data_IF_616581195619
#
_entry.id   IF_616581195619
#
_cell.length_a   1.000
_cell.length_b   1.000
_cell.length_c   1.000
_cell.angle_alpha   90.00
_cell.angle_beta   90.00
_cell.angle_gamma   90.00
#
_symmetry.space_group_name_H-M   'P 1'
#
loop_
_entity.id
_entity.type
_entity.pdbx_description
1 polymer ?
#
# COMPACT_ATOMS: atom_id res chain seq x y z
N UNK A 1 -57.20 -15.05 43.23
CA UNK A 1 -56.96 -14.57 41.55
C UNK A 1 -55.89 -13.88 42.02
N UNK A 2 -54.72 -13.92 41.09
CA UNK A 2 -53.55 -13.16 40.97
C UNK A 2 -53.45 -12.58 39.21
N UNK A 3 -53.58 -11.24 40.14
CA UNK A 3 -53.09 -10.42 38.64
C UNK A 3 -51.94 -10.07 38.26
N UNK A 4 -51.44 -10.29 36.53
CA UNK A 4 -49.99 -10.47 36.40
C UNK A 4 -49.55 -9.13 36.15
N UNK A 5 -48.77 -8.81 36.62
CA UNK A 5 -48.52 -6.91 36.39
C UNK A 5 -47.83 -7.14 34.78
N UNK A 6 -47.84 -6.06 33.89
CA UNK A 6 -47.18 -6.04 32.72
C UNK A 6 -45.64 -5.57 32.97
N UNK A 7 -44.89 -5.90 32.53
CA UNK A 7 -43.46 -6.03 32.27
C UNK A 7 -43.69 -5.00 30.72
N UNK A 8 -42.84 -3.96 31.04
CA UNK A 8 -42.57 -3.24 29.36
C UNK A 8 -41.53 -3.56 28.81
N UNK A 9 -41.40 -4.54 27.51
CA UNK A 9 -40.61 -4.11 26.36
C UNK A 9 -39.44 -4.13 26.38
N UNK A 10 -38.48 -5.50 26.81
CA UNK A 10 -37.26 -5.81 26.56
C UNK A 10 -36.94 -5.28 24.81
N UNK A 11 -36.93 -4.28 24.51
CA UNK A 11 -36.43 -4.31 23.18
C UNK A 11 -34.62 -4.81 23.08
N UNK A 12 -34.80 -5.70 22.21
CA UNK A 12 -33.53 -6.19 22.34
C UNK A 12 -32.20 -4.98 21.82
N UNK A 13 -31.35 -4.80 22.33
CA UNK A 13 -30.06 -4.05 22.55
C UNK A 13 -29.25 -4.61 21.26
N UNK A 14 -29.62 -3.66 20.22
CA UNK A 14 -28.57 -4.12 19.42
C UNK A 14 -27.32 -4.72 19.65
N UNK A 15 -27.10 -5.75 19.23
CA UNK A 15 -25.49 -6.74 19.69
C UNK A 15 -24.78 -5.55 19.41
N UNK A 16 -23.63 -5.41 19.63
CA UNK A 16 -22.21 -5.05 18.94
C UNK A 16 -21.98 -6.27 18.33
N UNK A 17 -22.48 -6.24 16.97
CA UNK A 17 -21.56 -7.07 16.10
C UNK A 17 -20.44 -6.28 15.94
N UNK A 18 -19.99 -7.83 16.01
CA UNK A 18 -18.33 -7.80 16.08
C UNK A 18 -17.84 -6.61 14.56
N UNK A 19 -17.24 -5.90 14.66
CA UNK A 19 -16.19 -5.30 13.57
C UNK A 19 -15.13 -6.17 13.47
N UNK A 20 -15.29 -7.35 13.14
CA UNK A 20 -14.01 -8.37 12.95
C UNK A 20 -14.44 -9.02 11.20
N UNK A 21 -13.69 -8.04 10.62
CA UNK A 21 -13.55 -9.04 9.00
C UNK A 21 -13.98 -8.31 8.26
N UNK A 22 -14.40 -7.03 8.28
CA UNK A 22 -14.36 -6.19 7.01
C UNK A 22 -13.15 -5.53 6.70
N UNK A 23 -12.91 -6.84 5.33
CA UNK A 23 -11.70 -6.13 4.62
C UNK A 23 -11.92 -4.45 4.60
N UNK A 24 -10.45 -3.88 4.55
CA UNK A 24 -10.24 -2.72 3.95
C UNK A 24 -10.58 -2.26 2.58
N UNK A 25 -11.27 -1.34 2.20
CA UNK A 25 -12.09 -1.46 0.52
C UNK A 25 -10.98 -0.74 -0.02
N UNK A 26 -9.65 -0.37 0.44
CA UNK A 26 -7.65 -0.26 -0.29
C UNK A 26 -7.91 -1.81 -0.86
N UNK A 27 -8.09 -2.91 -0.37
CA UNK A 27 -7.55 -4.21 -0.13
C UNK A 27 -8.15 -5.09 -1.45
N UNK A 28 -9.88 -4.68 -1.65
CA UNK A 28 -10.56 -5.74 -2.39
C UNK A 28 -11.12 -4.40 -3.67
N UNK A 29 -10.49 -3.61 -3.63
CA UNK A 29 -10.48 -2.70 -5.15
C UNK A 29 -9.77 -3.41 -6.08
N UNK A 30 -10.10 -3.71 -7.39
CA UNK A 30 -9.48 -4.17 -8.57
C UNK A 30 -8.57 -3.34 -9.07
N UNK A 31 -9.30 -1.69 -8.95
CA UNK A 31 -8.86 -0.78 -9.35
C UNK A 31 -8.26 0.38 -8.40
N UNK A 32 -6.89 0.93 -8.48
CA UNK A 32 -6.64 1.79 -7.90
C UNK A 32 -5.57 2.99 -8.42
N UNK A 33 -6.33 3.95 -8.28
CA UNK A 33 -5.01 5.41 -8.79
C UNK A 33 -4.15 5.86 -7.49
N UNK A 34 -2.86 5.26 -7.69
CA UNK A 34 -2.05 6.25 -6.30
C UNK A 34 -1.40 7.43 -7.28
N UNK A 35 -1.70 8.43 -6.39
CA UNK A 35 -1.01 9.69 -6.54
C UNK A 35 0.36 10.17 -5.28
N UNK A 36 0.77 10.55 -6.05
CA UNK A 36 1.64 11.43 -4.55
C UNK A 36 1.05 12.82 -4.79
N UNK A 37 0.77 12.80 -3.54
CA UNK A 37 0.34 14.52 -3.35
C UNK A 37 1.90 15.28 -2.43
N UNK A 38 2.06 16.27 -3.42
CA UNK A 38 3.15 16.76 -2.74
C UNK A 38 2.92 17.97 -1.66
N UNK A 39 3.92 17.87 -0.43
CA UNK A 39 4.54 18.72 0.33
C UNK A 39 5.52 18.82 0.20
N UNK A 40 6.44 20.26 -0.27
CA UNK A 40 7.71 20.30 -0.40
C UNK A 40 8.68 19.50 0.54
N UNK A 41 8.35 18.80 1.76
CA UNK A 41 8.75 18.18 3.03
C UNK A 41 8.54 16.55 3.18
N UNK A 42 7.39 16.06 2.68
CA UNK A 42 6.78 14.85 3.33
C UNK A 42 6.52 14.01 1.84
N UNK A 43 7.14 12.56 1.62
CA UNK A 43 6.27 12.00 0.56
C UNK A 43 5.10 11.16 0.96
N UNK A 44 3.88 12.27 0.71
CA UNK A 44 2.71 11.51 0.66
C UNK A 44 2.27 11.27 -0.52
N UNK A 45 1.44 9.90 -0.29
CA UNK A 45 0.51 9.35 -1.36
C UNK A 45 -1.03 8.71 -0.99
N UNK A 46 -1.26 9.20 -1.87
CA UNK A 46 -3.10 8.85 -1.88
C UNK A 46 -3.33 7.82 -2.73
N UNK A 47 -4.57 6.46 -2.57
CA UNK A 47 -4.70 5.52 -2.85
C UNK A 47 -6.16 5.87 -2.86
N UNK A 48 -6.62 6.07 -4.39
CA UNK A 48 -7.55 6.29 -4.71
C UNK A 48 -8.48 5.09 -5.54
N UNK A 49 -10.25 5.38 -5.47
CA UNK A 49 -10.58 4.60 -6.44
C UNK A 49 -10.53 5.19 -7.71
N UNK A 50 -11.36 4.61 -8.98
CA UNK A 50 -11.26 4.99 -10.22
C UNK A 50 -12.24 6.53 -9.91
N UNK A 51 -13.34 6.35 -9.17
CA UNK A 51 -14.24 7.50 -9.00
C UNK A 51 -13.33 8.50 -8.92
N UNK A 52 -12.34 8.35 -7.97
CA UNK A 52 -11.42 9.96 -7.08
C UNK A 52 -11.97 9.50 -5.38
N UNK A 53 -12.59 8.52 -4.97
CA UNK A 53 -12.67 8.48 -3.38
C UNK A 53 -11.37 8.17 -3.08
N UNK A 54 -10.74 8.29 -1.97
CA UNK A 54 -9.50 8.23 -1.37
C UNK A 54 -9.58 6.80 -0.32
N UNK A 55 -9.43 5.83 -0.86
CA UNK A 55 -9.41 4.61 -0.09
C UNK A 55 -8.19 4.04 1.32
N UNK A 56 -7.18 5.15 0.70
CA UNK A 56 -5.95 4.65 1.54
C UNK A 56 -5.12 5.78 1.37
N UNK A 57 -4.11 5.97 2.59
CA UNK A 57 -2.80 7.08 2.53
C UNK A 57 -1.52 6.73 3.10
N UNK A 58 -0.14 6.72 2.57
CA UNK A 58 0.92 6.78 2.94
C UNK A 58 1.33 8.03 3.66
N UNK A 59 1.97 7.72 5.00
CA UNK A 59 2.22 8.93 5.95
C UNK A 59 3.50 8.67 6.18
N UNK A 60 4.07 9.76 6.01
CA UNK A 60 5.39 9.99 6.61
C UNK A 60 5.68 9.83 8.32
N UNK A 61 5.95 9.08 9.00
CA UNK A 61 5.82 8.72 10.32
C UNK A 61 7.28 8.73 11.22
N UNK A 62 7.45 9.89 11.62
CA UNK A 62 9.10 10.22 12.18
C UNK A 62 9.08 11.34 13.13
N UNK A 63 9.78 11.06 14.50
CA UNK A 63 9.98 11.91 15.39
C UNK A 63 10.48 13.18 14.83
N UNK A 64 10.46 14.43 15.29
CA UNK A 64 11.01 15.26 15.04
C UNK A 64 12.28 15.10 15.05
N UNK A 65 13.18 14.63 16.09
CA UNK A 65 14.18 14.69 16.63
C UNK A 65 14.71 13.18 15.33
N UNK A 66 14.22 12.13 15.18
CA UNK A 66 14.42 11.38 14.38
C UNK A 66 14.77 11.84 12.52
N UNK A 67 13.93 12.87 12.32
CA UNK A 67 14.02 13.41 11.33
C UNK A 67 15.39 14.41 10.78
N UNK A 68 15.86 14.40 12.00
CA UNK A 68 17.76 15.08 12.12
C UNK A 68 18.49 14.10 12.25
N UNK A 69 18.23 13.06 12.17
CA UNK A 69 19.09 11.75 11.83
C UNK A 69 18.58 11.48 10.58
N UNK A 70 19.29 11.97 9.18
CA UNK A 70 19.55 11.11 8.01
C UNK A 70 19.19 9.80 7.90
N UNK A 71 18.86 8.79 8.31
CA UNK A 71 19.31 7.47 8.85
C UNK A 71 17.78 6.69 8.66
N UNK A 72 16.65 6.98 9.19
CA UNK A 72 15.71 5.84 9.07
C UNK A 72 14.26 6.65 9.43
N UNK A 73 13.60 6.37 7.89
CA UNK A 73 12.30 6.60 7.81
C UNK A 73 11.55 5.87 7.35
N UNK A 74 10.06 5.59 8.53
CA UNK A 74 9.52 4.83 8.48
C UNK A 74 7.49 5.84 8.19
N UNK A 75 7.41 4.97 6.64
CA UNK A 75 5.71 5.44 6.02
C UNK A 75 4.81 4.54 7.08
N UNK A 76 3.60 4.82 7.44
CA UNK A 76 2.60 4.18 7.67
C UNK A 76 1.47 4.39 6.03
N UNK A 77 1.30 2.69 5.85
CA UNK A 77 0.27 2.68 4.79
C UNK A 77 -1.16 2.43 5.42
N UNK A 78 -2.12 3.22 5.54
CA UNK A 78 -2.88 3.26 6.30
C UNK A 78 -4.56 3.52 5.42
N UNK A 79 -5.76 3.10 5.66
CA UNK A 79 -6.89 2.59 4.97
C UNK A 79 -7.58 3.99 5.42
N UNK A 80 -9.10 4.12 4.62
CA UNK A 80 -9.69 5.28 4.40
C UNK A 80 -10.18 5.90 5.83
N UNK A 81 -10.38 4.81 6.77
CA UNK A 81 -10.56 5.64 8.14
C UNK A 81 -9.20 5.78 9.29
N UNK A 82 -8.31 5.81 8.05
CA UNK A 82 -7.17 5.74 9.16
C UNK A 82 -5.99 4.88 9.73
N UNK A 83 -6.60 3.50 9.71
CA UNK A 83 -6.58 2.35 10.22
C UNK A 83 -5.31 2.03 9.71
N UNK A 84 -4.34 1.53 10.64
CA UNK A 84 -2.66 1.23 9.95
C UNK A 84 -3.19 -0.41 9.39
N UNK A 85 -2.36 -0.42 8.28
CA UNK A 85 -2.32 -1.59 7.40
C UNK A 85 -0.96 -1.98 7.25
N UNK A 86 0.17 -1.23 7.40
CA UNK A 86 1.14 -1.68 7.02
C UNK A 86 2.79 -0.82 7.13
N UNK A 87 3.29 -0.85 8.19
CA UNK A 87 4.96 0.11 8.06
C UNK A 87 5.78 -0.18 7.10
N UNK A 88 5.99 0.42 6.55
CA UNK A 88 7.26 0.43 5.12
C UNK A 88 8.59 1.22 6.42
N UNK A 89 9.72 0.33 6.48
CA UNK A 89 10.93 1.00 7.18
C UNK A 89 11.97 0.72 6.02
N UNK A 90 13.02 1.58 5.87
CA UNK A 90 14.15 2.07 5.34
C UNK A 90 15.58 1.88 6.25
N UNK A 91 15.52 0.87 6.27
CA UNK A 91 16.43 0.08 7.35
C UNK A 91 18.08 0.93 6.86
N UNK A 92 18.50 1.34 8.15
CA UNK A 92 19.89 2.38 8.07
C UNK A 92 20.71 1.04 7.72
N UNK A 93 21.08 0.86 6.07
CA UNK A 93 22.24 0.28 5.70
C UNK A 93 22.40 1.19 4.43
N UNK A 94 24.05 1.93 3.92
CA UNK A 94 24.57 2.56 3.48
C UNK A 94 24.13 2.36 1.79
N UNK A 95 23.22 1.57 1.49
CA UNK A 95 23.15 0.86 0.81
C UNK A 95 21.59 0.79 -0.51
N UNK A 96 20.64 1.00 0.18
CA UNK A 96 19.09 1.35 -0.12
C UNK A 96 18.19 -0.06 -0.78
N UNK A 97 19.47 -1.37 -0.63
CA UNK A 97 18.66 -2.33 -1.57
C UNK A 97 17.49 -3.49 -0.16
N UNK A 98 16.99 -2.97 0.37
CA UNK A 98 15.97 -3.46 0.90
C UNK A 98 15.06 -2.78 1.52
N UNK A 99 13.90 -2.83 1.32
CA UNK A 99 12.92 -2.02 2.47
C UNK A 99 12.26 -3.05 3.47
N UNK A 100 12.12 -2.95 4.38
CA UNK A 100 10.82 -3.97 5.24
C UNK A 100 9.28 -3.35 5.74
N UNK A 101 8.33 -4.17 5.10
CA UNK A 101 6.99 -4.30 5.13
C UNK A 101 6.94 -5.11 6.62
N UNK A 102 6.41 -4.19 7.48
CA UNK A 102 6.07 -4.57 8.86
C UNK A 102 4.62 -4.63 9.18
N UNK A 103 4.13 -5.97 9.69
CA UNK A 103 2.07 -5.88 10.24
C UNK A 103 1.93 -4.66 11.12
N UNK A 104 0.85 -3.93 11.77
CA UNK A 104 0.86 -3.22 12.56
C UNK A 104 1.53 -3.45 13.90
N UNK A 105 1.62 -4.41 14.24
CA UNK A 105 2.19 -5.28 15.69
C UNK A 105 3.71 -5.02 15.72
N UNK A 106 4.45 -4.57 14.42
CA UNK A 106 5.59 -4.87 14.42
C UNK A 106 6.51 -5.74 13.64
N UNK A 107 5.83 -7.52 13.29
CA UNK A 107 5.77 -8.24 13.27
C UNK A 107 6.44 -7.98 11.32
N UNK A 108 7.18 -8.59 10.85
CA UNK A 108 7.60 -9.35 9.79
C UNK A 108 6.65 -9.21 8.48
N UNK A 109 5.88 -8.80 8.00
CA UNK A 109 5.08 -9.00 6.77
C UNK A 109 6.30 -9.23 5.67
N UNK A 110 6.53 -8.30 4.95
CA UNK A 110 7.69 -8.96 3.73
C UNK A 110 8.95 -8.12 3.50
N UNK A 111 9.65 -8.72 2.24
CA UNK A 111 10.87 -7.66 2.30
C UNK A 111 10.50 -6.98 0.47
N UNK A 112 10.86 -6.04 0.50
CA UNK A 112 10.65 -5.43 -0.67
C UNK A 112 12.69 -5.12 -0.97
N UNK A 113 13.26 -5.54 -2.35
CA UNK A 113 14.83 -6.20 -2.25
C UNK A 113 14.92 -5.57 -4.06
N UNK A 114 15.69 -4.22 -4.45
CA UNK A 114 16.28 -4.01 -5.24
C UNK A 114 17.14 -5.35 -5.91
N UNK A 115 16.96 -5.93 -6.81
CA UNK A 115 17.91 -7.05 -7.49
C UNK A 115 18.88 -5.83 -8.81
N UNK A 116 19.75 -5.51 -8.56
CA UNK A 116 20.45 -5.11 -9.82
C UNK A 116 21.53 -6.37 -10.69
N UNK A 117 20.59 -6.35 -11.97
CA UNK A 117 21.30 -7.56 -12.62
C UNK A 117 21.70 -5.97 -13.57
N UNK A 118 23.07 -6.52 -14.38
CA UNK A 118 23.74 -5.47 -15.22
C UNK A 118 23.21 -4.35 -15.47
N UNK A 119 22.39 -4.61 -16.57
CA UNK A 119 21.45 -4.39 -17.40
C UNK A 119 20.08 -4.03 -17.10
N UNK A 120 19.08 -3.60 -16.08
CA UNK A 120 17.18 -3.70 -15.25
C UNK A 120 17.49 -3.78 -14.19
N UNK A 121 17.14 -2.72 -13.85
CA UNK A 121 16.22 -2.71 -12.55
C UNK A 121 15.27 -3.39 -12.48
N UNK A 122 15.72 -4.46 -11.38
CA UNK A 122 14.23 -5.46 -11.09
C UNK A 122 13.76 -5.35 -9.49
N UNK A 123 12.97 -5.20 -8.97
CA UNK A 123 12.03 -5.30 -7.97
C UNK A 123 11.75 -6.62 -7.39
N UNK A 124 11.94 -7.18 -6.15
CA UNK A 124 11.42 -8.28 -5.71
C UNK A 124 10.61 -7.99 -4.62
N UNK A 125 9.13 -8.77 -4.32
CA UNK A 125 8.60 -8.63 -2.76
C UNK A 125 8.76 -10.04 -2.27
N UNK A 126 9.31 -10.69 -0.96
CA UNK A 126 9.54 -11.48 -0.72
C UNK A 126 8.47 -11.20 0.68
N UNK A 127 7.49 -12.42 0.35
CA UNK A 127 5.98 -12.53 1.12
C UNK A 127 6.16 -13.76 1.89
N UNK A 128 6.15 -14.53 3.21
CA UNK A 128 5.76 -15.66 3.59
C UNK A 128 6.50 -16.99 2.73
N UNK A 129 7.44 -16.70 1.69
CA UNK A 129 7.97 -17.69 0.85
C UNK A 129 7.67 -17.50 -0.47
N UNK A 130 6.62 -16.56 -0.87
CA UNK A 130 6.08 -16.18 -1.85
C UNK A 130 6.90 -14.67 -2.54
N UNK A 131 7.02 -14.68 -3.65
CA UNK A 131 7.81 -13.91 -4.73
C UNK A 131 7.08 -13.50 -5.07
N UNK A 132 7.19 -12.07 -5.30
CA UNK A 132 6.26 -10.98 -6.40
C UNK A 132 7.28 -10.63 -6.86
N UNK A 133 7.29 -10.44 -8.60
CA UNK A 133 9.00 -10.10 -9.52
C UNK A 133 7.53 -8.69 -10.11
N UNK A 134 8.41 -7.49 -10.06
CA UNK A 134 8.35 -6.45 -10.88
C UNK A 134 8.58 -6.39 -12.33
N UNK A 135 7.92 -6.85 -13.50
CA UNK A 135 8.81 -7.20 -14.77
C UNK A 135 8.41 -6.05 -15.82
N UNK A 136 8.74 -5.21 -16.07
CA UNK A 136 8.53 -4.15 -17.34
C UNK A 136 9.62 -2.70 -16.95
N UNK A 137 8.87 -2.01 -17.30
CA UNK A 137 9.79 -0.77 -17.09
C UNK A 137 8.85 0.50 -15.57
N UNK A 138 9.85 0.21 -14.56
CA UNK A 138 9.37 0.74 -13.21
C UNK A 138 9.41 1.93 -13.52
N UNK A 139 10.84 2.62 -14.24
CA UNK A 139 11.02 4.17 -14.55
C UNK A 139 9.78 4.56 -14.88
N UNK A 140 9.27 3.86 -15.95
CA UNK A 140 7.65 4.23 -16.93
C UNK A 140 6.72 3.95 -16.04
N UNK A 141 6.61 3.59 -14.94
CA UNK A 141 5.30 2.24 -14.54
C UNK A 141 4.45 1.93 -15.38
N UNK A 142 5.40 1.47 -16.00
CA UNK A 142 4.72 0.38 -17.27
C UNK A 142 5.27 -0.89 -16.83
N UNK A 143 4.65 -1.69 -16.02
CA UNK A 143 4.99 -3.09 -15.69
C UNK A 143 3.89 -4.25 -15.05
N UNK A 144 4.12 -5.66 -14.90
CA UNK A 144 3.36 -6.59 -14.22
C UNK A 144 4.12 -6.89 -13.06
N UNK A 145 3.05 -7.16 -12.18
CA UNK A 145 3.23 -8.05 -10.49
C UNK A 145 3.07 -8.84 -10.82
N UNK A 146 4.41 -10.03 -10.68
CA UNK A 146 4.01 -11.60 -11.41
C UNK A 146 4.16 -12.27 -10.21
N UNK A 147 3.44 -13.51 -9.99
CA UNK A 147 3.31 -13.99 -8.54
C UNK A 147 3.54 -15.46 -9.72
N UNK A 148 5.07 -16.43 -9.20
CA UNK A 148 5.08 -17.64 -9.93
C UNK A 148 4.78 -17.88 -11.71
N UNK A 149 5.16 -16.44 -12.35
CA UNK A 149 5.61 -16.35 -13.53
C UNK A 149 3.51 -15.88 -13.94
N UNK A 150 2.56 -15.91 -13.22
CA UNK A 150 1.39 -15.82 -13.52
C UNK A 150 0.98 -13.89 -13.01
N UNK A 151 -0.16 -12.84 -13.89
CA UNK A 151 0.31 -11.47 -13.71
C UNK A 151 -0.87 -11.51 -12.41
N UNK A 152 -0.34 -10.95 -11.52
CA UNK A 152 -1.11 -10.45 -9.61
C UNK A 152 -1.54 -9.27 -10.02
N UNK A 153 -0.84 -8.11 -10.73
CA UNK A 153 -1.19 -6.86 -10.92
C UNK A 153 -0.65 -6.31 -12.04
N UNK A 154 -1.36 -5.69 -12.64
CA UNK A 154 -0.61 -4.68 -13.92
C UNK A 154 -0.37 -3.20 -13.86
N UNK A 155 0.62 -2.09 -14.16
CA UNK A 155 1.08 -1.10 -13.63
C UNK A 155 0.80 -0.19 -14.66
N UNK A 156 0.37 0.45 -14.86
CA UNK A 156 0.53 1.72 -16.47
C UNK A 156 0.12 2.96 -15.66
N UNK A 157 0.81 4.00 -16.48
CA UNK A 157 0.61 5.42 -16.16
C UNK A 157 -0.73 5.99 -17.02
N UNK A 158 -0.98 5.38 -18.03
CA UNK A 158 -2.31 5.80 -18.99
C UNK A 158 -2.89 4.49 -19.23
N UNK A 159 -4.29 4.47 -19.02
CA UNK A 159 -5.31 3.60 -18.99
C UNK A 159 -6.15 3.90 -20.20
N UNK A 160 -6.59 3.41 -21.26
CA UNK A 160 -7.07 4.18 -22.41
C UNK A 160 -8.79 5.08 -21.63
N UNK A 161 -8.61 6.25 -21.42
CA UNK A 161 -9.80 6.98 -21.12
C UNK A 161 -10.18 6.90 -19.27
N UNK A 162 -9.04 6.59 -18.60
CA UNK A 162 -9.07 6.46 -16.98
C UNK A 162 -8.09 7.22 -16.13
N UNK A 163 -7.13 7.46 -16.83
CA UNK A 163 -5.96 7.92 -16.22
C UNK A 163 -5.54 8.92 -17.30
N UNK A 164 -5.84 9.06 -18.85
CA UNK A 164 -6.11 9.86 -19.74
C UNK A 164 -6.65 11.02 -19.62
N UNK A 165 -5.24 12.18 -19.21
CA UNK A 165 -5.69 13.82 -19.06
C UNK A 165 -4.76 14.20 -18.07
N UNK A 166 -4.53 12.85 -17.45
CA UNK A 166 -3.56 13.60 -16.04
C UNK A 166 -2.09 14.04 -16.17
N UNK A 167 -2.12 15.50 -16.09
CA UNK A 167 -0.82 15.96 -15.92
C UNK A 167 0.20 15.99 -14.36
N UNK A 168 0.64 14.89 -14.50
CA UNK A 168 1.68 14.64 -13.22
C UNK A 168 2.48 14.07 -13.12
N UNK A 169 3.87 13.93 -12.56
CA UNK A 169 4.92 12.60 -12.60
C UNK A 169 4.94 11.59 -12.15
N UNK A 170 3.98 11.71 -10.81
CA UNK A 170 3.80 10.59 -10.02
C UNK A 170 2.36 9.89 -9.65
N UNK A 171 1.58 10.17 -10.83
CA UNK A 171 0.00 9.48 -10.59
C UNK A 171 0.13 8.30 -12.13
N UNK A 172 -0.44 7.09 -11.53
CA UNK A 172 -0.38 6.26 -11.93
C UNK A 172 -1.50 4.79 -11.93
N UNK A 173 -2.03 4.07 -12.27
CA UNK A 173 -2.60 3.06 -11.94
C UNK A 173 -2.14 2.06 -11.70
N UNK A 174 -3.07 0.73 -10.93
CA UNK A 174 -2.84 -0.06 -10.56
C UNK A 174 -3.92 -1.13 -10.72
N UNK A 175 -3.74 -2.19 -11.63
CA UNK A 175 -5.23 -2.99 -11.57
C UNK A 175 -4.25 -4.70 -11.37
N UNK A 176 -5.76 -4.56 -9.72
CA UNK A 176 -5.48 -6.45 -9.14
C UNK A 176 -5.70 -7.50 -10.17
N UNK A 177 -5.51 -8.78 -9.56
CA UNK A 177 -5.80 -9.80 -10.44
C UNK A 177 -7.22 -10.13 -9.26
N UNK A 178 -8.49 -10.27 -9.19
CA UNK A 178 -9.28 -10.11 -8.55
C UNK A 178 -9.78 -11.23 -8.25
N UNK A 179 -8.58 -12.10 -8.31
CA UNK A 179 -8.63 -13.54 -7.35
C UNK A 179 -7.14 -13.35 -6.34
N UNK A 180 -6.17 -12.37 -6.40
CA UNK A 180 -4.97 -12.23 -5.70
C UNK A 180 -5.38 -12.00 -4.03
N UNK A 181 -5.00 -12.76 -3.36
CA UNK A 181 -5.25 -12.61 -1.87
C UNK A 181 -5.30 -11.13 -1.21
N UNK A 182 -5.65 -10.80 -0.46
CA UNK A 182 -5.44 -9.80 0.36
C UNK A 182 -3.89 -9.17 1.18
N UNK A 183 -3.40 -10.86 1.59
CA UNK A 183 -2.14 -10.46 1.38
C UNK A 183 -1.08 -10.03 0.44
N UNK A 184 -1.49 -10.70 -0.44
CA UNK A 184 -0.86 -10.23 -1.91
C UNK A 184 -0.94 -8.67 -2.36
N UNK A 185 -2.14 -8.68 -2.08
CA UNK A 185 -2.20 -7.14 -2.70
C UNK A 185 -2.04 -6.23 -1.51
N UNK A 186 -1.82 -6.42 -0.31
CA UNK A 186 -1.39 -5.55 0.70
C UNK A 186 0.39 -5.47 0.32
N UNK A 187 1.00 -6.42 0.51
CA UNK A 187 2.13 -6.32 -0.03
C UNK A 187 2.76 -6.01 -1.83
N UNK A 188 1.81 -6.30 -2.28
CA UNK A 188 2.08 -5.45 -3.81
C UNK A 188 2.14 -4.08 -3.89
N UNK A 189 1.05 -2.99 -2.49
CA UNK A 189 1.02 -1.92 -2.20
C UNK A 189 2.08 -1.57 -1.28
N UNK A 190 2.50 -2.02 -0.56
CA UNK A 190 3.89 -1.93 -0.16
C UNK A 190 5.17 -1.71 -0.86
N UNK A 191 4.98 -2.82 -1.87
CA UNK A 191 5.87 -3.04 -2.56
C UNK A 191 6.11 -1.40 -3.33
N UNK A 192 4.66 -1.02 -4.32
CA UNK A 192 4.62 0.26 -4.74
C UNK A 192 5.46 1.08 -4.34
N UNK A 193 5.05 1.58 -3.15
CA UNK A 193 5.00 2.56 -1.64
C UNK A 193 7.39 3.02 -1.95
N UNK A 194 7.47 1.25 -1.56
CA UNK A 194 9.10 0.98 -1.53
C UNK A 194 9.47 1.53 -3.33
N UNK A 195 9.02 1.27 -3.99
CA UNK A 195 9.55 1.80 -5.33
C UNK A 195 9.63 3.06 -5.70
N UNK A 196 8.25 4.00 -5.23
CA UNK A 196 8.39 5.37 -5.43
C UNK A 196 9.49 5.96 -4.45
N UNK A 197 9.31 5.26 -3.15
CA UNK A 197 10.73 5.82 -2.46
C UNK A 197 12.06 5.66 -2.75
N UNK A 198 12.55 4.57 -3.04
CA UNK A 198 13.71 4.41 -4.04
C UNK A 198 14.26 5.33 -4.96
N UNK A 199 12.77 5.53 -5.61
CA UNK A 199 13.02 6.37 -7.32
C UNK A 199 13.49 7.98 -7.03
N UNK A 200 12.57 8.20 -5.36
CA UNK A 200 12.70 9.92 -5.36
C UNK A 200 13.95 10.39 -4.60
N UNK A 201 15.03 9.10 -3.64
CA UNK A 201 16.16 8.93 -3.53
C UNK A 201 17.17 9.12 -4.49
N UNK A 202 16.94 8.06 -5.47
CA UNK A 202 17.59 8.21 -6.58
C UNK A 202 18.04 9.39 -7.60
N UNK A 203 16.59 10.22 -7.27
CA UNK A 203 16.37 11.72 -8.05
C UNK A 203 17.14 12.93 -7.06
N UNK A 204 17.61 12.50 -6.12
CA UNK A 204 18.42 13.27 -5.17
C UNK A 204 19.83 13.57 -5.35
N UNK A 205 20.27 12.44 -5.68
CA UNK A 205 21.28 11.58 -5.64
C UNK A 205 21.96 12.58 -7.20
#
# INVERSE_FOLDING_TARGET
MSENTNDPGHQPQPTPETSQGASAPLLTENTLVVQQTRSFMSNDFEMQSQDGRVLGRVLTTGSPAGRLLKGNRTFDLVDGNGNLLLKIVDPFDFGLDRYELLNPDGSLFAHVQKQFSFMRKRLTIELSGLTLELEGSLFEYDFNITVNGHVAARVAREWGGLVAGLRGKSRYGVNFDPGAPEPVRLAMLGGLVALDLIRAKDARN
#
